data_IF_220606505303
#
_entry.id   IF_220606505303
#
_cell.length_a   1.000
_cell.length_b   1.000
_cell.length_c   1.000
_cell.angle_alpha   90.00
_cell.angle_beta   90.00
_cell.angle_gamma   90.00
#
_symmetry.space_group_name_H-M   'P 1'
#
loop_
_entity.id
_entity.type
_entity.pdbx_description
1 polymer ?
#
# COMPACT_ATOMS: atom_id res chain seq x y z
N UNK A 1 2.96 10.59 6.57
CA UNK A 1 4.45 11.60 5.58
C UNK A 1 3.74 12.40 4.09
N UNK A 2 4.16 13.29 3.97
CA UNK A 2 3.23 14.53 3.08
C UNK A 2 3.12 13.39 1.48
N UNK A 3 1.92 14.17 1.09
CA UNK A 3 1.53 14.00 -0.34
C UNK A 3 2.24 14.01 -0.95
N UNK A 4 2.96 14.85 -1.20
CA UNK A 4 3.75 15.37 -2.24
C UNK A 4 5.06 14.41 -2.47
N UNK A 5 5.76 13.64 -1.55
CA UNK A 5 6.72 12.34 -1.62
C UNK A 5 6.07 11.39 -2.50
N UNK A 6 4.50 11.18 -2.30
CA UNK A 6 3.86 9.81 -3.19
C UNK A 6 3.66 10.14 -4.80
N UNK A 7 3.61 11.62 -5.02
CA UNK A 7 2.77 12.14 -6.11
C UNK A 7 4.50 12.25 -6.82
N UNK A 8 5.82 11.82 -6.65
CA UNK A 8 6.74 12.05 -6.99
C UNK A 8 7.08 10.89 -7.94
N UNK A 9 8.16 10.86 -9.07
CA UNK A 9 8.72 9.94 -10.00
C UNK A 9 9.61 9.10 -9.00
N UNK A 10 9.70 7.65 -9.43
CA UNK A 10 10.14 6.67 -9.03
C UNK A 10 11.89 6.93 -8.51
N UNK A 11 12.21 7.61 -9.56
CA UNK A 11 13.84 8.57 -9.54
C UNK A 11 14.04 9.49 -8.86
N UNK A 12 12.76 10.65 -8.23
CA UNK A 12 12.77 11.48 -7.53
C UNK A 12 12.99 11.11 -6.22
N UNK A 13 11.90 10.17 -5.83
CA UNK A 13 11.39 9.27 -4.66
C UNK A 13 12.97 8.43 -4.36
N UNK A 14 13.60 8.45 -4.83
CA UNK A 14 14.86 7.49 -4.78
C UNK A 14 15.88 8.36 -4.28
N UNK A 15 15.77 9.51 -4.83
CA UNK A 15 16.84 10.88 -4.85
C UNK A 15 16.67 11.63 -3.39
N UNK A 16 15.59 11.80 -3.41
CA UNK A 16 14.99 12.31 -1.75
C UNK A 16 15.27 11.05 -0.97
N UNK A 17 15.31 10.10 -0.64
CA UNK A 17 15.54 8.63 0.26
C UNK A 17 16.93 8.98 0.44
N UNK A 18 17.54 8.12 -0.66
CA UNK A 18 19.18 7.83 -0.70
C UNK A 18 19.50 9.37 -0.56
N UNK A 19 19.74 10.56 -1.31
CA UNK A 19 20.13 11.43 -0.97
C UNK A 19 20.13 12.23 0.91
N UNK A 20 19.04 12.43 1.54
CA UNK A 20 18.92 12.37 2.88
C UNK A 20 19.17 11.51 3.78
N UNK A 21 19.05 10.43 3.51
CA UNK A 21 19.76 9.43 4.27
C UNK A 21 21.53 9.46 4.30
N UNK A 22 22.29 10.22 2.61
CA UNK A 22 23.61 10.06 2.76
C UNK A 22 23.71 11.58 3.86
N UNK A 23 22.98 12.88 3.06
CA UNK A 23 23.15 13.77 4.18
C UNK A 23 23.51 13.59 5.93
N UNK A 24 21.98 13.28 5.93
CA UNK A 24 22.18 12.59 7.80
C UNK A 24 22.95 12.07 8.14
N UNK A 25 23.47 11.07 7.05
CA UNK A 25 24.69 10.37 7.61
C UNK A 25 26.30 11.27 7.74
N UNK A 26 26.16 11.96 6.79
CA UNK A 26 27.67 13.29 6.65
C UNK A 26 27.60 13.64 7.60
N UNK A 27 26.22 14.55 8.15
CA UNK A 27 26.42 15.00 9.36
C UNK A 27 26.46 14.55 10.57
N UNK A 28 25.85 13.08 10.72
CA UNK A 28 26.57 12.56 12.40
C UNK A 28 28.04 12.03 12.20
N UNK A 29 28.49 11.94 10.69
CA UNK A 29 29.93 11.59 10.86
C UNK A 29 30.53 12.66 11.11
N UNK A 30 30.33 14.18 10.76
CA UNK A 30 30.98 15.99 10.76
C UNK A 30 31.11 15.38 12.48
N UNK A 31 29.90 15.56 13.00
CA UNK A 31 29.56 15.69 14.14
C UNK A 31 30.13 15.06 15.44
N UNK A 32 30.36 13.64 15.10
CA UNK A 32 31.18 12.52 16.12
C UNK A 32 32.39 13.33 15.56
N UNK A 33 32.96 13.14 14.44
CA UNK A 33 34.31 13.28 14.39
C UNK A 33 34.79 14.69 14.62
N UNK A 34 34.06 15.47 15.43
CA UNK A 34 34.54 16.82 15.56
C UNK A 34 34.49 16.44 17.23
N UNK A 35 33.29 15.99 17.58
CA UNK A 35 33.83 16.06 19.35
C UNK A 35 34.59 14.71 19.62
N UNK A 36 34.90 13.67 18.97
CA UNK A 36 36.13 12.91 19.12
C UNK A 36 37.34 13.22 19.22
N UNK A 37 37.75 14.22 19.94
CA UNK A 37 39.03 14.68 20.58
C UNK A 37 39.61 14.70 21.87
N UNK A 38 41.28 14.40 22.05
CA UNK A 38 41.04 14.22 23.11
C UNK A 38 40.65 12.92 24.09
N UNK A 39 40.30 13.56 25.92
CA UNK A 39 39.33 12.25 26.05
C UNK A 39 38.03 11.92 25.99
N UNK A 40 37.38 12.58 25.30
CA UNK A 40 36.14 12.64 24.63
C UNK A 40 36.66 10.97 23.52
N UNK A 41 37.58 11.12 22.67
CA UNK A 41 37.69 9.83 21.65
C UNK A 41 37.99 8.78 22.83
N UNK A 42 38.53 8.71 23.68
CA UNK A 42 38.89 7.43 24.71
C UNK A 42 37.38 6.84 25.24
N UNK A 43 36.62 8.59 25.57
CA UNK A 43 35.02 7.23 26.24
C UNK A 43 34.33 7.03 24.58
N UNK A 44 34.53 7.65 23.60
CA UNK A 44 33.64 6.72 22.35
C UNK A 44 34.12 5.71 22.02
N UNK A 45 35.34 5.47 22.73
CA UNK A 45 35.64 3.91 22.03
C UNK A 45 35.54 3.00 23.47
N UNK A 46 34.82 3.53 24.23
CA UNK A 46 35.09 2.66 25.57
C UNK A 46 33.15 2.34 25.55
N UNK A 47 32.43 2.82 24.57
CA UNK A 47 31.23 2.62 24.14
C UNK A 47 31.81 0.90 23.39
N UNK A 48 31.28 0.53 23.88
CA UNK A 48 31.28 -1.45 23.71
C UNK A 48 30.49 -1.78 22.25
N UNK A 49 31.25 -2.29 21.54
CA UNK A 49 31.18 -2.97 20.03
C UNK A 49 29.92 -3.51 20.24
N UNK A 50 29.99 -3.88 21.20
CA UNK A 50 28.46 -4.62 22.14
C UNK A 50 26.84 -4.34 21.23
N UNK A 51 27.05 -3.06 21.65
CA UNK A 51 26.01 -2.45 21.33
C UNK A 51 25.43 -2.23 20.32
N UNK A 52 26.11 -2.36 19.30
CA UNK A 52 26.24 -2.68 17.85
C UNK A 52 25.14 -3.21 17.53
N UNK A 53 25.03 -4.91 17.75
CA UNK A 53 24.59 -5.65 17.35
C UNK A 53 23.33 -5.66 17.55
N UNK A 54 22.97 -5.68 19.34
CA UNK A 54 21.29 -5.38 19.59
C UNK A 54 20.87 -4.16 19.04
N UNK A 55 21.49 -3.13 18.51
CA UNK A 55 20.88 -1.56 17.73
C UNK A 55 20.40 -1.78 16.14
N UNK A 56 21.27 -2.89 15.60
CA UNK A 56 21.07 -3.93 14.31
C UNK A 56 20.03 -4.33 13.94
N UNK A 57 19.96 -5.31 15.28
CA UNK A 57 18.46 -6.23 15.11
C UNK A 57 17.37 -5.61 15.66
N UNK A 58 17.24 -4.81 16.55
CA UNK A 58 16.20 -3.40 17.24
C UNK A 58 15.56 -3.29 15.26
N UNK A 59 16.23 -2.26 14.45
CA UNK A 59 16.25 -1.61 13.17
C UNK A 59 15.94 -2.38 12.73
N UNK A 60 16.35 -3.68 12.54
CA UNK A 60 16.01 -4.94 11.26
C UNK A 60 14.75 -5.44 11.47
N UNK A 61 14.18 -5.61 13.18
CA UNK A 61 12.87 -5.58 13.50
C UNK A 61 12.23 -4.87 13.32
N UNK A 62 11.97 -3.74 13.37
CA UNK A 62 11.16 -2.18 13.21
C UNK A 62 11.07 -2.19 11.70
N UNK A 63 12.56 -2.63 10.87
CA UNK A 63 11.87 -2.66 9.36
C UNK A 63 10.81 -3.76 9.50
N UNK A 64 11.18 -5.02 9.61
CA UNK A 64 10.42 -6.00 8.95
C UNK A 64 8.75 -5.57 9.43
N UNK A 65 8.41 -5.20 10.79
CA UNK A 65 6.96 -4.95 11.19
C UNK A 65 6.49 -3.53 10.37
N UNK A 66 7.16 -3.15 9.69
CA UNK A 66 6.95 -2.00 8.86
C UNK A 66 6.39 -2.78 7.70
N UNK A 67 7.34 -3.33 6.69
CA UNK A 67 7.49 -4.27 5.83
C UNK A 67 6.21 -5.12 5.93
N UNK A 68 6.33 -5.92 6.95
CA UNK A 68 4.86 -6.69 6.78
C UNK A 68 3.44 -5.78 6.94
N UNK A 69 3.10 -4.83 7.76
CA UNK A 69 2.01 -4.07 7.50
C UNK A 69 1.98 -3.25 5.94
N UNK A 70 3.19 -2.77 5.64
CA UNK A 70 2.67 -2.36 4.50
C UNK A 70 2.45 -3.61 3.29
N UNK A 71 2.63 -4.49 2.66
CA UNK A 71 2.68 -5.72 1.94
C UNK A 71 1.34 -6.26 2.33
N UNK A 72 1.10 -6.37 3.37
CA UNK A 72 -1.00 -6.85 4.00
C UNK A 72 -1.24 -6.01 3.54
N UNK A 73 -1.13 -4.60 3.59
CA UNK A 73 -2.10 -3.48 3.47
C UNK A 73 -2.35 -3.65 1.47
N UNK A 74 -1.17 -4.14 0.82
CA UNK A 74 -1.45 -3.99 -0.10
C UNK A 74 -1.98 -5.00 -0.75
N UNK A 75 -2.00 -6.68 0.16
CA UNK A 75 -2.58 -7.96 -0.33
C UNK A 75 -3.73 -7.77 0.10
N UNK A 76 -4.46 -6.96 1.11
CA UNK A 76 -5.29 -6.56 1.20
C UNK A 76 -6.52 -5.98 -0.01
N UNK A 77 -5.46 -5.02 -0.19
CA UNK A 77 -6.47 -4.01 -0.98
C UNK A 77 -6.54 -5.00 -2.68
N UNK A 78 -5.36 -5.70 -3.01
CA UNK A 78 -5.74 -6.38 -4.16
C UNK A 78 -6.82 -7.51 -3.90
N UNK A 79 -7.14 -8.16 -2.94
CA UNK A 79 -8.22 -9.55 -2.83
C UNK A 79 -8.94 -8.71 -3.03
N UNK A 80 -9.63 -7.29 -1.75
CA UNK A 80 -10.78 -6.68 -1.86
C UNK A 80 -11.02 -6.25 -3.26
N UNK A 81 -10.51 -5.57 -4.44
CA UNK A 81 -10.02 -5.47 -5.86
C UNK A 81 -10.58 -7.18 -6.54
N UNK A 82 -9.76 -8.05 -6.11
CA UNK A 82 -10.51 -9.53 -6.66
C UNK A 82 -11.88 -10.50 -6.03
N UNK A 83 -11.90 -10.03 -5.21
CA UNK A 83 -13.50 -10.24 -4.79
C UNK A 83 -14.71 -9.63 -5.08
N UNK A 84 -14.51 -8.41 -5.37
CA UNK A 84 -15.37 -7.40 -6.13
C UNK A 84 -15.47 -7.51 -7.43
N UNK A 85 -14.46 -7.74 -8.28
CA UNK A 85 -14.74 -8.67 -9.84
C UNK A 85 -15.04 -9.70 -9.76
N UNK A 86 -15.08 -10.69 -8.67
CA UNK A 86 -15.27 -11.56 -8.81
C UNK A 86 -17.10 -12.02 -8.43
N UNK A 87 -17.32 -11.52 -7.86
CA UNK A 87 -18.87 -11.31 -7.33
C UNK A 87 -19.30 -10.36 -8.29
N UNK A 88 -19.18 -9.01 -9.00
CA UNK A 88 -20.11 -8.76 -10.32
C UNK A 88 -19.76 -9.31 -11.62
N UNK A 89 -18.91 -10.62 -11.36
CA UNK A 89 -18.55 -11.43 -12.66
C UNK A 89 -19.95 -12.46 -12.36
N UNK A 90 -20.15 -13.24 -11.15
CA UNK A 90 -20.86 -13.67 -10.96
C UNK A 90 -22.29 -13.19 -11.03
N UNK A 91 -22.86 -11.99 -10.40
CA UNK A 91 -23.96 -11.59 -11.05
C UNK A 91 -24.05 -11.36 -11.97
N UNK A 92 -23.21 -11.07 -13.03
CA UNK A 92 -23.38 -11.40 -15.07
C UNK A 92 -24.11 -12.59 -15.15
N UNK A 93 -23.08 -13.75 -14.36
CA UNK A 93 -23.35 -14.98 -14.87
C UNK A 93 -24.86 -15.62 -14.79
N UNK A 94 -25.20 -15.03 -13.11
CA UNK A 94 -26.95 -15.74 -12.85
C UNK A 94 -27.90 -14.84 -13.39
N UNK A 95 -27.47 -13.63 -14.06
CA UNK A 95 -28.79 -12.70 -14.61
C UNK A 95 -29.23 -13.62 -15.67
N UNK A 96 -28.31 -14.48 -16.31
CA UNK A 96 -28.46 -15.13 -17.57
C UNK A 96 -29.90 -15.91 -17.67
N UNK A 97 -30.30 -16.36 -16.21
CA UNK A 97 -31.44 -17.42 -15.81
C UNK A 97 -32.77 -16.67 -15.84
N UNK A 98 -32.61 -15.60 -16.27
CA UNK A 98 -34.09 -14.31 -16.40
C UNK A 98 -33.71 -14.22 -18.16
N UNK A 99 -34.70 -13.05 -18.02
CA UNK A 99 -35.29 -12.74 -19.44
C UNK A 99 -34.16 -11.61 -20.15
N UNK A 100 -34.21 -11.77 -21.17
CA UNK A 100 -33.42 -10.85 -22.32
C UNK A 100 -32.94 -9.47 -21.58
N UNK A 101 -33.97 -8.79 -21.06
CA UNK A 101 -34.39 -7.29 -21.19
C UNK A 101 -33.74 -7.15 -19.44
N UNK A 102 -33.68 -8.10 -18.23
CA UNK A 102 -33.08 -8.07 -16.90
C UNK A 102 -31.50 -8.40 -17.07
N UNK A 103 -31.36 -9.23 -18.41
CA UNK A 103 -29.54 -9.56 -17.96
C UNK A 103 -28.87 -8.14 -18.62
N UNK A 104 -29.85 -7.47 -19.96
CA UNK A 104 -29.20 -6.05 -20.49
C UNK A 104 -28.99 -4.96 -19.30
N UNK A 105 -30.02 -5.37 -18.70
CA UNK A 105 -30.08 -4.29 -17.29
C UNK A 105 -29.44 -4.45 -16.27
N UNK A 106 -29.03 -5.95 -15.91
CA UNK A 106 -28.01 -6.13 -15.14
C UNK A 106 -26.29 -5.64 -15.64
N UNK A 107 -26.10 -5.90 -17.03
CA UNK A 107 -24.93 -5.51 -18.06
C UNK A 107 -24.68 -3.96 -17.56
N UNK A 108 -25.66 -3.45 -17.99
CA UNK A 108 -25.82 -1.89 -17.57
C UNK A 108 -25.03 -1.54 -16.63
N UNK A 109 -25.76 -1.56 -15.23
CA UNK A 109 -25.78 -1.34 -14.17
C UNK A 109 -24.35 -1.60 -13.91
N UNK A 110 -23.89 -2.79 -13.91
CA UNK A 110 -22.49 -3.04 -13.84
C UNK A 110 -21.33 -3.01 -14.68
N UNK A 111 -21.43 -2.35 -15.77
CA UNK A 111 -20.92 -1.55 -16.45
C UNK A 111 -20.52 -0.27 -16.11
N UNK A 112 -21.66 0.66 -15.83
CA UNK A 112 -21.87 1.70 -14.76
C UNK A 112 -21.04 2.09 -13.70
N UNK A 113 -21.47 0.75 -12.41
CA UNK A 113 -20.68 1.23 -11.58
C UNK A 113 -19.41 0.75 -11.92
N UNK A 114 -18.84 -0.09 -12.38
CA UNK A 114 -17.31 -0.30 -13.07
C UNK A 114 -16.56 1.52 -13.70
N UNK A 115 -17.32 1.80 -14.66
CA UNK A 115 -17.36 3.11 -15.11
C UNK A 115 -17.00 4.61 -13.98
N UNK A 116 -17.66 4.32 -12.84
CA UNK A 116 -17.64 5.16 -11.38
C UNK A 116 -16.33 5.17 -10.99
N UNK A 117 -16.24 3.86 -10.74
CA UNK A 117 -15.14 3.72 -9.81
C UNK A 117 -13.83 3.87 -10.51
N UNK A 118 -13.72 3.58 -11.95
CA UNK A 118 -12.55 3.98 -12.72
C UNK A 118 -12.32 5.39 -12.49
N UNK A 119 -13.39 6.16 -13.14
CA UNK A 119 -13.54 7.66 -13.58
C UNK A 119 -13.48 8.64 -12.19
N UNK A 120 -14.35 8.22 -10.69
CA UNK A 120 -14.38 8.92 -9.49
C UNK A 120 -13.36 8.27 -8.27
N UNK A 121 -13.81 6.63 -7.64
CA UNK A 121 -13.45 6.20 -7.04
C UNK A 121 -12.41 6.00 -6.94
N UNK A 122 -11.24 5.15 -7.91
CA UNK A 122 -9.88 5.22 -7.95
C UNK A 122 -9.05 6.69 -7.74
N UNK A 123 -9.50 7.51 -8.42
CA UNK A 123 -8.64 8.55 -8.21
C UNK A 123 -8.98 9.27 -6.64
N UNK A 124 -9.82 8.99 -6.30
CA UNK A 124 -10.15 9.19 -5.07
C UNK A 124 -9.45 8.72 -3.99
N UNK A 125 -9.16 7.49 -4.19
CA UNK A 125 -8.57 6.40 -3.33
C UNK A 125 -7.03 6.45 -3.63
N UNK A 126 -6.65 6.94 -4.41
CA UNK A 126 -5.14 7.60 -4.79
C UNK A 126 -4.77 8.62 -4.37
N UNK A 127 -5.56 9.46 -3.99
CA UNK A 127 -5.69 10.57 -3.00
C UNK A 127 -5.78 10.23 -2.10
N UNK A 128 -6.26 9.46 -0.96
CA UNK A 128 -6.70 8.95 0.42
C UNK A 128 -7.98 9.67 0.97
N UNK A 129 -8.59 9.78 -0.34
CA UNK A 129 -10.01 10.95 -0.04
C UNK A 129 -11.38 10.18 -0.45
N UNK A 130 -11.35 9.35 -0.95
CA UNK A 130 -12.35 8.44 -0.86
C UNK A 130 -13.04 7.86 0.60
N UNK A 131 -14.04 8.12 0.76
CA UNK A 131 -15.27 7.77 1.59
C UNK A 131 -16.37 7.31 1.60
N UNK A 132 -16.68 6.41 2.51
CA UNK A 132 -17.50 5.19 3.02
C UNK A 132 -19.41 6.03 2.22
N UNK A 133 -19.30 7.35 2.53
CA UNK A 133 -20.24 8.48 1.72
C UNK A 133 -20.54 8.37 0.44
N UNK A 134 -19.62 8.08 0.14
CA UNK A 134 -19.70 7.82 -1.75
C UNK A 134 -20.54 6.49 -1.86
N UNK A 135 -22.48 6.88 -1.82
CA UNK A 135 -23.08 5.94 -1.96
C UNK A 135 -22.68 5.15 -3.69
N UNK A 136 -22.89 3.93 -3.89
CA UNK A 136 -23.09 3.49 -4.80
C UNK A 136 -24.06 3.10 -5.82
N UNK A 137 -24.75 4.14 -6.53
CA UNK A 137 -26.61 4.06 -6.94
C UNK A 137 -26.57 2.72 -8.25
N UNK A 138 -25.54 2.79 -8.89
CA UNK A 138 -25.09 1.89 -9.83
C UNK A 138 -25.97 0.37 -9.13
N UNK A 139 -24.96 -0.49 -7.74
CA UNK A 139 -25.07 -1.24 -7.42
C UNK A 139 -26.42 -1.63 -6.45
N UNK A 140 -26.76 -0.21 -5.79
CA UNK A 140 -27.96 -0.05 -5.16
C UNK A 140 -29.27 -0.39 -6.29
N UNK A 141 -29.54 0.06 -7.54
CA UNK A 141 -30.02 0.00 -8.03
C UNK A 141 -30.70 -1.31 -8.97
N UNK A 142 -29.28 -2.15 -9.08
CA UNK A 142 -28.83 -3.58 -9.14
C UNK A 142 -29.83 -4.55 -8.30
N UNK A 143 -29.61 -4.04 -6.94
CA UNK A 143 -30.69 -4.81 -5.79
C UNK A 143 -31.87 -5.05 -6.09
N UNK A 144 -32.42 -3.33 -6.20
CA UNK A 144 -33.36 -3.36 -6.45
C UNK A 144 -34.35 -3.53 -7.64
N UNK A 145 -33.60 -3.93 -8.81
CA UNK A 145 -34.20 -4.75 -9.83
C UNK A 145 -34.28 -6.08 -9.48
N UNK A 146 -33.11 -6.91 -8.78
CA UNK A 146 -32.77 -7.78 -8.05
C UNK A 146 -34.01 -8.30 -7.16
N UNK A 147 -34.91 -7.46 -6.59
CA UNK A 147 -35.92 -7.91 -5.73
C UNK A 147 -36.57 -7.90 -6.12
N UNK A 148 -37.02 -7.03 -7.24
CA UNK A 148 -38.53 -7.20 -8.21
C UNK A 148 -38.90 -8.03 -9.00
N UNK A 149 -37.30 -8.89 -9.56
CA UNK A 149 -37.84 -10.06 -10.73
C UNK A 149 -38.52 -10.92 -9.99
N UNK A 150 -39.65 -11.09 -10.72
CA UNK A 150 -40.70 -12.27 -11.24
C UNK A 150 -39.74 -13.75 -11.43
N UNK A 151 -39.89 -14.59 -10.07
CA UNK A 151 -39.60 -16.09 -10.25
C UNK A 151 -40.51 -17.10 -10.99
N UNK A 152 -40.16 -17.60 -11.73
CA UNK A 152 -40.94 -19.00 -12.47
C UNK A 152 -40.90 -20.13 -12.04
N UNK A 153 -39.97 -20.53 -11.45
CA UNK A 153 -39.51 -21.71 -10.81
C UNK A 153 -38.02 -21.43 -9.98
N UNK A 154 -38.02 -22.62 -8.91
CA UNK A 154 -36.85 -22.82 -8.30
C UNK A 154 -35.20 -22.57 -8.59
N UNK A 155 -34.85 -22.71 -9.63
CA UNK A 155 -34.03 -22.25 -10.56
C UNK A 155 -33.42 -20.53 -10.98
N UNK A 156 -34.82 -20.19 -10.71
CA UNK A 156 -34.68 -18.70 -10.98
C UNK A 156 -34.76 -17.76 -9.37
N UNK A 157 -35.35 -18.07 -8.57
CA UNK A 157 -35.61 -18.06 -7.02
C UNK A 157 -33.92 -18.50 -6.60
N UNK A 158 -33.28 -19.59 -7.01
CA UNK A 158 -32.17 -19.56 -6.52
C UNK A 158 -31.26 -18.57 -6.66
N UNK A 159 -31.00 -18.76 -8.27
CA UNK A 159 -30.29 -17.55 -8.95
C UNK A 159 -30.64 -16.24 -8.40
N UNK A 160 -32.10 -15.43 -8.12
CA UNK A 160 -32.22 -13.92 -7.63
C UNK A 160 -31.36 -14.35 -5.89
N UNK A 161 -31.69 -14.91 -5.28
CA UNK A 161 -31.18 -15.33 -4.29
C UNK A 161 -29.53 -15.25 -3.90
N UNK A 162 -28.53 -15.99 -4.86
CA UNK A 162 -27.15 -15.67 -5.40
C UNK A 162 -26.53 -14.44 -5.63
N UNK A 163 -27.76 -13.60 -6.77
CA UNK A 163 -27.57 -12.30 -6.88
C UNK A 163 -27.84 -11.38 -6.00
N UNK A 164 -28.59 -11.41 -5.13
CA UNK A 164 -28.71 -10.71 -4.22
C UNK A 164 -26.85 -10.66 -2.93
N UNK A 165 -26.57 -11.92 -2.59
CA UNK A 165 -25.35 -12.41 -1.95
C UNK A 165 -24.45 -11.87 -2.74
N UNK A 166 -23.96 -11.87 -4.00
CA UNK A 166 -23.05 -11.40 -4.86
C UNK A 166 -23.14 -9.83 -4.88
N UNK A 167 -23.80 -9.53 -4.72
CA UNK A 167 -24.42 -7.61 -4.68
C UNK A 167 -23.65 -7.29 -3.02
N UNK A 168 -24.22 -8.15 -2.65
CA UNK A 168 -23.62 -7.89 -0.59
C UNK A 168 -22.50 -7.97 -0.77
N UNK A 169 -21.63 -9.14 -1.15
CA UNK A 169 -20.22 -9.66 -1.15
C UNK A 169 -19.58 -8.23 -1.97
N UNK A 170 -20.08 -7.87 -3.23
CA UNK A 170 -19.85 -6.66 -4.10
C UNK A 170 -19.42 -5.54 -3.25
N UNK A 171 -20.61 -5.26 -2.06
CA UNK A 171 -20.45 -3.89 -1.34
C UNK A 171 -19.83 -4.08 -0.64
N UNK A 172 -19.65 -5.38 0.19
CA UNK A 172 -18.27 -5.29 1.43
C UNK A 172 -17.02 -5.54 0.33
N UNK A 173 -16.91 -5.77 -0.33
CA UNK A 173 -15.75 -5.68 -0.73
C UNK A 173 -15.04 -4.17 -1.27
N UNK A 174 -15.98 -3.66 -2.07
CA UNK A 174 -16.06 -2.26 -2.11
C UNK A 174 -15.69 -1.23 -0.88
N UNK A 175 -16.26 -1.99 0.46
CA UNK A 175 -16.05 -1.16 1.95
C UNK A 175 -14.89 -1.34 1.85
N UNK A 176 -13.68 -2.62 1.82
CA UNK A 176 -12.54 -3.21 2.09
C UNK A 176 -12.08 -2.11 1.27
N UNK A 177 -12.32 -2.15 0.19
CA UNK A 177 -11.27 -1.18 -1.09
C UNK A 177 -10.89 -0.10 -0.67
N UNK A 178 -12.33 0.42 0.17
CA UNK A 178 -12.04 2.13 0.02
C UNK A 178 -11.33 2.05 1.86
N UNK A 179 -11.54 1.48 2.69
CA UNK A 179 -10.34 1.12 3.81
C UNK A 179 -9.15 1.61 3.73
N UNK A 180 -9.25 0.22 2.66
CA UNK A 180 -7.46 -0.19 2.98
C UNK A 180 -7.16 1.36 1.93
N UNK A 181 -7.67 1.96 1.37
CA UNK A 181 -7.13 2.90 0.37
C UNK A 181 -6.24 4.01 1.79
N UNK A 182 -7.21 4.62 2.54
CA UNK A 182 -6.75 5.26 3.82
C UNK A 182 -5.21 4.50 4.46
N UNK A 183 -5.02 3.29 4.23
CA UNK A 183 -3.77 2.59 4.90
C UNK A 183 -2.54 3.49 4.59
N UNK A 184 -1.86 3.69 5.48
CA UNK A 184 -0.45 4.61 5.70
C UNK A 184 0.01 4.10 6.30
N UNK A 185 1.48 4.14 6.60
CA UNK A 185 2.10 3.96 7.70
C UNK A 185 2.68 5.13 8.85
N UNK A 186 2.07 5.16 9.99
CA UNK A 186 1.90 6.37 10.73
C UNK A 186 3.32 6.94 10.81
N UNK A 187 3.12 8.02 11.21
CA UNK A 187 4.32 9.04 11.27
C UNK A 187 5.10 8.47 12.64
N UNK A 188 4.41 8.31 13.29
CA UNK A 188 5.44 8.05 14.93
C UNK A 188 6.12 6.53 14.23
N UNK A 189 5.60 5.66 13.63
CA UNK A 189 6.73 4.76 13.16
C UNK A 189 7.70 5.07 12.16
N UNK A 190 7.43 5.99 11.10
CA UNK A 190 8.72 6.84 10.81
C UNK A 190 9.37 7.20 11.52
N UNK A 191 9.05 8.13 12.22
CA UNK A 191 9.97 9.02 13.27
C UNK A 191 10.56 8.02 14.33
N UNK A 192 9.93 6.68 14.96
CA UNK A 192 11.10 5.90 15.51
C UNK A 192 12.23 5.10 14.56
N UNK A 193 11.65 5.15 13.15
CA UNK A 193 12.53 4.41 12.31
C UNK A 193 13.94 5.58 12.14
N UNK A 194 13.66 6.00 12.17
CA UNK A 194 14.78 7.26 11.44
C UNK A 194 15.62 7.86 13.32
N UNK A 195 14.87 7.74 14.31
CA UNK A 195 15.53 8.16 15.55
C UNK A 195 16.19 6.59 15.48
N UNK A 196 15.97 5.71 15.36
CA UNK A 196 16.80 3.77 15.54
C UNK A 196 18.03 3.88 14.16
N UNK A 197 17.56 4.42 13.06
CA UNK A 197 18.72 4.53 11.65
C UNK A 197 20.20 5.67 12.36
N UNK A 198 19.65 6.60 13.48
CA UNK A 198 20.24 7.69 13.67
C UNK A 198 21.27 7.48 15.09
N UNK A 199 20.53 6.77 15.83
CA UNK A 199 21.25 6.05 17.34
C UNK A 199 22.28 5.05 16.76
N UNK A 200 21.75 4.10 15.46
CA UNK A 200 22.90 3.10 14.59
C UNK A 200 23.94 3.78 14.57
N UNK A 201 24.05 4.69 13.11
CA UNK A 201 24.67 5.24 12.75
C UNK A 201 25.95 6.17 13.56
N UNK A 202 25.10 6.96 14.66
CA UNK A 202 25.85 7.55 15.87
C UNK A 202 26.92 5.97 16.41
N UNK A 203 26.20 5.30 17.15
CA UNK A 203 27.25 4.35 17.48
C UNK A 203 28.17 3.62 16.09
N UNK A 204 28.31 3.61 15.02
CA UNK A 204 29.18 3.09 14.30
C UNK A 204 30.48 4.26 14.34
N UNK A 205 29.52 5.29 13.85
CA UNK A 205 30.71 6.98 14.24
C UNK A 205 31.68 6.76 15.29
N UNK A 206 30.97 6.31 16.65
CA UNK A 206 31.77 6.38 17.88
C UNK A 206 32.73 5.21 17.95
N UNK A 207 32.41 4.32 17.59
CA UNK A 207 33.23 2.52 17.50
C UNK A 207 34.61 2.71 16.63
N UNK A 208 34.27 2.97 15.99
CA UNK A 208 35.38 4.35 14.44
C UNK A 208 35.78 5.11 14.51
N UNK A 209 35.68 5.72 15.59
CA UNK A 209 36.13 7.38 15.98
C UNK A 209 37.90 7.31 15.38
N UNK A 210 38.49 6.59 15.90
CA UNK A 210 39.70 6.36 15.46
C UNK A 210 40.59 5.99 14.19
N UNK A 211 39.39 6.05 13.23
CA UNK A 211 39.66 5.22 11.82
C UNK A 211 38.68 5.85 11.00
N UNK A 212 39.04 7.42 10.41
CA UNK A 212 38.25 7.78 9.89
C UNK A 212 37.75 7.20 8.28
N UNK A 213 38.40 6.04 7.93
CA UNK A 213 38.21 5.31 6.70
C UNK A 213 37.56 4.25 6.65
N UNK A 214 37.41 3.71 7.97
CA UNK A 214 37.05 2.63 8.21
C UNK A 214 35.37 2.70 8.90
N UNK A 215 35.33 4.52 9.74
CA UNK A 215 34.15 4.87 9.97
C UNK A 215 33.46 5.10 8.44
N UNK A 216 33.45 5.55 7.54
CA UNK A 216 33.17 5.96 6.52
C UNK A 216 32.68 5.19 5.71
N UNK A 217 33.06 4.13 5.36
CA UNK A 217 33.19 2.67 4.97
C UNK A 217 31.74 2.07 5.36
N UNK A 218 32.10 1.63 7.26
CA UNK A 218 30.66 1.14 7.72
C UNK A 218 29.90 1.96 7.89
N UNK A 219 29.98 3.18 7.86
CA UNK A 219 28.42 3.86 8.09
C UNK A 219 27.77 4.18 6.64
N UNK A 220 28.79 4.09 5.58
CA UNK A 220 28.43 4.14 4.55
C UNK A 220 27.68 3.00 4.40
N UNK A 221 28.03 1.70 4.20
CA UNK A 221 27.40 0.47 4.22
C UNK A 221 25.98 0.61 4.73
N UNK A 222 26.10 0.65 6.19
CA UNK A 222 24.74 0.59 6.63
C UNK A 222 23.50 1.63 6.28
N UNK A 223 24.04 3.20 5.67
CA UNK A 223 23.28 4.14 5.55
C UNK A 223 22.85 3.61 3.94
N UNK A 224 23.32 2.53 2.96
CA UNK A 224 23.00 2.36 2.28
C UNK A 224 22.25 1.22 2.14
N UNK A 225 22.27 0.56 2.81
CA UNK A 225 21.31 -0.76 3.52
C UNK A 225 19.93 -0.37 3.92
N UNK A 226 20.18 0.65 5.23
CA UNK A 226 18.64 1.97 5.61
C UNK A 226 17.92 2.74 4.45
N UNK A 227 18.87 2.94 3.35
CA UNK A 227 17.96 3.95 2.55
C UNK A 227 17.62 3.36 1.63
N UNK A 228 17.90 1.88 0.85
CA UNK A 228 17.31 0.58 0.14
C UNK A 228 15.93 0.12 1.05
N UNK A 229 16.15 -0.25 2.61
CA UNK A 229 14.51 -0.55 3.23
C UNK A 229 13.73 0.43 3.00
N UNK A 230 13.96 1.95 3.59
CA UNK A 230 13.23 2.98 3.34
C UNK A 230 12.38 2.89 2.09
N UNK A 231 13.21 3.43 1.24
CA UNK A 231 13.00 3.40 -0.22
C UNK A 231 12.07 2.32 -0.57
N UNK A 232 11.79 1.06 -0.36
CA UNK A 232 11.16 -0.06 -0.65
C UNK A 232 9.33 0.38 0.37
N UNK A 233 10.49 0.52 1.92
CA UNK A 233 8.82 0.91 2.47
C UNK A 233 7.86 2.03 1.58
N UNK A 234 8.65 3.40 1.36
CA UNK A 234 8.08 4.43 1.26
C UNK A 234 7.01 4.33 -0.42
N UNK A 235 7.80 3.70 -1.26
CA UNK A 235 7.43 3.12 -2.62
C UNK A 235 6.23 2.25 -3.03
N UNK A 236 5.66 1.50 -1.23
CA UNK A 236 4.55 0.39 -1.47
C UNK A 236 3.85 1.19 0.04
N UNK A 237 4.05 2.06 0.48
CA UNK A 237 3.41 2.28 1.76
C UNK A 237 1.76 3.00 1.60
N UNK A 238 1.06 3.15 -0.14
CA UNK A 238 0.03 3.43 -0.46
C UNK A 238 -0.25 2.52 -1.32
N UNK A 239 -1.62 1.77 -1.43
CA UNK A 239 -1.86 0.68 -1.99
C UNK A 239 -2.66 1.00 -3.02
N UNK A 240 -2.96 1.96 -3.57
CA UNK A 240 -3.24 2.78 -4.91
C UNK A 240 -2.96 3.98 -5.36
N UNK A 241 -2.02 4.53 -4.97
CA UNK A 241 -0.93 5.07 -5.51
C UNK A 241 0.31 5.02 -5.75
N UNK A 242 1.12 5.40 -6.82
CA UNK A 242 2.23 5.26 -7.30
C UNK A 242 2.30 4.08 -8.18
N UNK A 243 3.57 3.53 -8.69
CA UNK A 243 3.94 2.79 -9.74
C UNK A 243 3.38 1.22 -9.09
N UNK A 244 3.17 0.88 -7.86
CA UNK A 244 3.37 -0.26 -7.55
C UNK A 244 1.84 -0.52 -6.63
N UNK A 245 0.83 0.70 -7.37
CA UNK A 245 -0.55 0.58 -6.71
C UNK A 245 -0.91 -0.87 -7.58
N UNK A 246 -1.96 -1.17 -6.42
CA UNK A 246 -2.58 -2.35 -7.03
C UNK A 246 -3.86 -1.62 -8.22
N UNK A 247 -3.84 -2.37 -9.45
CA UNK A 247 -4.23 -2.22 -10.58
C UNK A 247 -5.65 -2.67 -10.58
N UNK A 248 -6.69 -1.81 -11.21
CA UNK A 248 -8.24 -1.96 -11.70
C UNK A 248 -8.39 -2.55 -12.47
N UNK A 249 -7.31 -3.63 -13.30
CA UNK A 249 -7.50 -4.64 -14.12
C UNK A 249 -8.73 -5.75 -13.68
N UNK A 250 -8.59 -6.46 -12.79
CA UNK A 250 -9.53 -7.16 -12.40
C UNK A 250 -10.94 -6.69 -12.54
N UNK A 251 -11.31 -5.44 -11.95
CA UNK A 251 -12.92 -5.24 -12.47
C UNK A 251 -13.29 -4.87 -13.79
N UNK A 252 -11.87 -4.32 -14.52
CA UNK A 252 -12.08 -3.68 -15.99
C UNK A 252 -12.75 -4.82 -16.86
N UNK A 253 -11.85 -5.81 -16.40
CA UNK A 253 -12.44 -7.25 -17.40
C UNK A 253 -13.49 -8.00 -16.86
N UNK A 254 -14.54 -7.71 -16.02
CA UNK A 254 -15.99 -7.94 -15.84
C UNK A 254 -16.85 -7.68 -16.53
N UNK A 255 -16.53 -6.18 -17.47
CA UNK A 255 -17.20 -5.63 -18.57
C UNK A 255 -17.24 -6.09 -19.67
N UNK A 256 -18.80 -6.72 -20.17
CA UNK A 256 -19.06 -7.76 -21.04
C UNK A 256 -18.48 -7.62 -22.45
N UNK A 257 -18.08 -6.35 -22.93
CA UNK A 257 -17.33 -6.50 -24.29
C UNK A 257 -16.31 -6.32 -24.00
N UNK A 258 -15.54 -6.27 -23.05
CA UNK A 258 -14.00 -6.54 -23.19
C UNK A 258 -13.73 -7.37 -23.67
N UNK A 259 -12.67 -7.47 -24.87
CA UNK A 259 -12.10 -8.49 -25.27
C UNK A 259 -11.22 -9.22 -24.31
N UNK A 260 -11.24 -10.74 -24.51
CA UNK A 260 -10.94 -11.80 -23.72
C UNK A 260 -9.58 -11.45 -24.07
N UNK A 261 -8.53 -10.89 -23.12
CA UNK A 261 -7.17 -11.51 -23.42
C UNK A 261 -7.12 -12.39 -23.60
N UNK A 262 -6.54 -13.10 -24.98
CA UNK A 262 -5.68 -14.38 -25.03
C UNK A 262 -4.43 -14.09 -24.93
N UNK A 263 -4.04 -14.94 -23.54
CA UNK A 263 -2.84 -15.05 -23.26
C UNK A 263 -1.97 -16.04 -24.43
#
# INVERSE_FOLDING_TARGET
MSDWLHGLPLGWMALVVFGGTALGTAAIYWIVMRLATGDRARAFKAVSPGLLPPLGIMFGLLVAFIAAQVWGDLDRAGTAVAHEASALRAVVLLSRAFPADAQARFRALITEHIQEVQQVEWPAMARQRATLAMFPPALAQALEVTLALPTAGEGQVTAQREIVANLDTALDARRQRILVSRAEVNWVKWFVLIVEATCTLTGIAMVHSDNRTAARIAMGLFATASAVCIFLLVAHDRPFAGRFAVSPAPLLNVRPDSPVAEK
#
